data_IF_146795688760
#
_entry.id   IF_146795688760
#
_cell.length_a   1.000
_cell.length_b   1.000
_cell.length_c   1.000
_cell.angle_alpha   90.00
_cell.angle_beta   90.00
_cell.angle_gamma   90.00
#
_symmetry.space_group_name_H-M   'P 1'
#
loop_
_entity.id
_entity.type
_entity.pdbx_description
1 polymer ?
#
# COMPACT_ATOMS: atom_id res chain seq x y z
N UNK A 1 9.95 -0.07 -53.92
CA UNK A 1 9.89 -1.02 -53.22
C UNK A 1 10.98 -0.43 -51.84
N UNK A 2 11.19 0.36 -51.82
CA UNK A 2 12.04 0.29 -50.36
C UNK A 2 11.43 0.80 -49.01
N UNK A 3 9.99 0.96 -49.27
CA UNK A 3 9.84 1.78 -48.00
C UNK A 3 8.90 1.03 -46.87
N UNK A 4 8.50 -0.21 -47.14
CA UNK A 4 8.23 -1.40 -46.24
C UNK A 4 9.23 -1.88 -45.71
N UNK A 5 10.67 -1.44 -45.80
CA UNK A 5 11.68 -2.46 -44.93
C UNK A 5 12.32 -1.18 -43.90
N UNK A 6 12.41 -0.37 -44.04
CA UNK A 6 12.30 0.78 -43.41
C UNK A 6 11.58 1.08 -42.08
N UNK A 7 10.58 0.91 -42.07
CA UNK A 7 9.35 0.99 -41.44
C UNK A 7 8.84 -0.46 -40.45
N UNK A 8 9.38 -1.55 -41.21
CA UNK A 8 9.93 -2.77 -40.25
C UNK A 8 10.75 -2.88 -39.17
N UNK A 9 12.08 -2.01 -39.86
CA UNK A 9 13.20 -2.39 -38.95
C UNK A 9 13.32 -1.18 -38.06
N UNK A 10 12.40 -0.09 -37.73
CA UNK A 10 12.17 1.06 -36.94
C UNK A 10 11.24 0.86 -35.89
N UNK A 11 9.88 -0.52 -36.33
CA UNK A 11 9.30 -0.76 -35.91
C UNK A 11 10.22 -2.24 -34.54
N UNK A 12 10.92 -2.39 -35.28
CA UNK A 12 11.88 -3.39 -34.27
C UNK A 12 12.70 -3.15 -33.25
N UNK A 13 13.05 -1.69 -33.62
CA UNK A 13 13.95 -1.41 -32.73
C UNK A 13 13.51 -0.50 -31.82
N UNK A 14 11.87 -0.27 -31.96
CA UNK A 14 11.36 0.81 -30.80
C UNK A 14 10.86 -0.54 -29.74
N UNK A 15 10.13 -1.63 -30.38
CA UNK A 15 9.82 -2.65 -29.45
C UNK A 15 11.16 -3.25 -28.57
N UNK A 16 12.27 -3.79 -29.32
CA UNK A 16 13.70 -4.29 -28.11
C UNK A 16 13.92 -3.25 -27.55
N UNK A 17 14.02 -1.93 -27.62
CA UNK A 17 14.56 -0.97 -26.60
C UNK A 17 13.29 -0.75 -25.39
N UNK A 18 12.16 -1.16 -25.71
CA UNK A 18 10.87 -1.18 -24.97
C UNK A 18 11.14 -2.84 -23.81
N UNK A 19 11.38 -3.62 -24.71
CA UNK A 19 11.65 -4.80 -23.82
C UNK A 19 13.28 -4.83 -22.74
N UNK A 20 14.17 -4.17 -23.25
CA UNK A 20 14.97 -3.97 -22.96
C UNK A 20 14.57 -3.06 -21.53
N UNK A 21 14.12 -1.87 -21.75
CA UNK A 21 13.62 -0.95 -20.63
C UNK A 21 13.07 -1.38 -19.75
N UNK A 22 12.28 -2.68 -19.52
CA UNK A 22 11.39 -3.70 -19.18
C UNK A 22 12.36 -4.53 -18.57
N UNK A 23 13.16 -5.31 -18.91
CA UNK A 23 13.80 -6.11 -18.46
C UNK A 23 14.86 -5.38 -17.75
N UNK A 24 15.86 -4.70 -18.14
CA UNK A 24 16.49 -3.79 -17.12
C UNK A 24 15.71 -3.20 -15.63
N UNK A 25 14.57 -2.79 -15.92
CA UNK A 25 13.80 -2.31 -14.46
C UNK A 25 13.34 -3.70 -13.69
N UNK A 26 12.68 -4.81 -14.27
CA UNK A 26 12.61 -5.95 -13.22
C UNK A 26 13.97 -6.14 -12.87
N UNK A 27 14.82 -6.11 -13.48
CA UNK A 27 16.02 -6.83 -12.64
C UNK A 27 16.64 -5.55 -11.65
N UNK A 28 16.19 -4.11 -12.07
CA UNK A 28 16.58 -3.00 -11.53
C UNK A 28 15.15 -3.16 -9.84
N UNK A 29 13.88 -3.28 -10.13
CA UNK A 29 13.16 -3.93 -9.61
C UNK A 29 13.60 -5.08 -8.35
N UNK A 30 14.09 -6.47 -9.23
CA UNK A 30 14.70 -7.32 -8.21
C UNK A 30 15.85 -6.71 -7.21
N UNK A 31 16.89 -6.32 -8.03
CA UNK A 31 18.19 -5.44 -7.14
C UNK A 31 17.48 -4.49 -6.47
N UNK A 32 16.69 -3.75 -6.72
CA UNK A 32 15.94 -2.84 -5.67
C UNK A 32 14.93 -3.39 -4.29
N UNK A 33 14.97 -4.48 -4.37
CA UNK A 33 14.84 -5.04 -2.96
C UNK A 33 15.76 -5.75 -2.31
N UNK A 34 16.94 -5.54 -2.71
CA UNK A 34 18.22 -5.57 -2.09
C UNK A 34 18.65 -4.22 -2.12
N UNK A 35 18.52 -3.07 -2.29
CA UNK A 35 18.78 -1.75 -2.33
C UNK A 35 18.31 -1.30 -0.84
N UNK A 36 16.69 -1.93 -0.51
CA UNK A 36 16.13 -1.51 0.14
C UNK A 36 17.13 -2.09 1.40
N UNK A 37 17.87 -2.60 1.23
CA UNK A 37 19.04 -3.10 3.00
C UNK A 37 19.93 -2.00 2.71
N UNK A 38 20.14 -1.30 1.54
CA UNK A 38 21.07 0.29 1.48
C UNK A 38 20.58 1.20 1.92
N UNK A 39 19.45 1.46 1.57
CA UNK A 39 18.62 2.31 2.22
C UNK A 39 18.61 2.66 3.76
N UNK A 40 19.47 1.44 4.17
CA UNK A 40 19.24 1.29 6.16
C UNK A 40 20.59 2.30 6.31
N UNK A 41 21.23 2.60 5.02
CA UNK A 41 22.02 3.89 5.75
C UNK A 41 21.96 5.29 5.38
N UNK A 42 20.99 5.31 4.47
CA UNK A 42 20.76 7.14 3.73
C UNK A 42 20.07 7.39 5.30
N UNK A 43 20.46 8.22 6.12
CA UNK A 43 19.11 9.27 7.30
C UNK A 43 18.74 10.06 6.44
N UNK A 44 17.34 9.70 5.49
CA UNK A 44 16.12 10.49 5.69
C UNK A 44 15.94 10.99 6.29
N UNK A 45 15.39 12.20 6.39
CA UNK A 45 14.88 13.07 7.55
C UNK A 45 13.93 12.55 7.85
N UNK A 46 13.46 12.54 8.94
CA UNK A 46 12.08 11.48 9.78
C UNK A 46 11.05 12.53 8.60
N UNK A 47 10.21 11.95 8.33
CA UNK A 47 9.15 12.25 7.51
C UNK A 47 7.97 12.85 8.93
N UNK A 48 6.85 13.41 8.65
CA UNK A 48 6.27 14.09 9.43
C UNK A 48 5.11 13.62 9.09
N UNK A 49 3.84 13.10 10.08
CA UNK A 49 2.73 13.37 9.81
C UNK A 49 1.66 14.75 9.72
N UNK A 50 1.08 15.35 8.61
CA UNK A 50 0.04 16.62 8.57
C UNK A 50 -1.01 16.25 8.87
N UNK A 51 -1.38 15.65 8.38
CA UNK A 51 -3.18 15.14 8.71
C UNK A 51 -3.56 13.92 8.27
N UNK A 52 -4.41 13.43 8.81
CA UNK A 52 -4.78 12.01 8.58
C UNK A 52 -6.51 12.43 8.09
N UNK A 53 -6.60 11.90 6.84
CA UNK A 53 -7.81 11.79 6.34
C UNK A 53 -8.54 11.20 7.09
N UNK A 54 -10.21 11.38 6.90
CA UNK A 54 -10.84 10.49 7.42
C UNK A 54 -11.36 8.92 6.71
N UNK A 55 -11.64 8.52 7.55
CA UNK A 55 -11.99 7.05 7.02
C UNK A 55 -13.58 6.74 6.58
N UNK A 56 -14.34 7.02 5.47
CA UNK A 56 -15.72 7.36 5.28
C UNK A 56 -16.53 5.49 5.67
N UNK A 57 -15.57 5.11 5.53
CA UNK A 57 -16.19 3.57 5.46
C UNK A 57 -16.96 2.92 6.76
N UNK A 58 -18.06 2.36 6.56
CA UNK A 58 -18.39 1.61 7.61
C UNK A 58 -17.49 0.65 8.59
N UNK A 59 -17.95 1.29 10.05
CA UNK A 59 -17.54 0.52 11.24
C UNK A 59 -18.10 -0.63 11.94
N UNK A 60 -17.57 -1.86 12.21
CA UNK A 60 -18.00 -2.56 12.93
C UNK A 60 -17.47 -2.44 14.61
N UNK A 61 -18.32 -2.78 15.15
CA UNK A 61 -17.60 -2.80 17.14
C UNK A 61 -17.78 -4.50 17.06
N UNK A 62 -18.26 -5.34 16.56
CA UNK A 62 -17.96 -6.71 17.33
C UNK A 62 -16.97 -7.10 16.25
N UNK A 63 -16.05 -6.60 15.03
CA UNK A 63 -15.18 -6.74 14.47
C UNK A 63 -13.82 -6.58 15.64
N UNK A 64 -13.93 -5.71 16.10
CA UNK A 64 -12.82 -4.81 17.12
C UNK A 64 -12.75 -5.84 18.26
N UNK A 65 -14.06 -5.98 18.94
CA UNK A 65 -13.49 -6.78 20.07
C UNK A 65 -13.50 -8.20 19.46
N UNK A 66 -13.40 -8.77 18.63
CA UNK A 66 -12.60 -10.15 17.58
C UNK A 66 -11.36 -10.40 18.05
N UNK A 67 -11.07 -9.43 16.75
CA UNK A 67 -9.19 -8.97 16.74
C UNK A 67 -8.52 -8.88 18.26
N UNK A 68 -9.59 -8.53 19.26
CA UNK A 68 -8.72 -8.05 20.73
C UNK A 68 -9.03 -9.69 21.13
N UNK A 69 -9.81 -9.96 20.80
CA UNK A 69 -9.71 -11.13 21.28
C UNK A 69 -8.90 -12.29 20.16
N UNK A 70 -8.06 -11.81 19.56
CA UNK A 70 -7.17 -12.68 18.74
C UNK A 70 -7.62 -13.49 17.15
N UNK A 71 -9.07 -12.85 17.46
CA UNK A 71 -10.06 -13.50 16.10
C UNK A 71 -9.80 -12.72 14.99
N UNK A 72 -9.39 -12.98 14.10
CA UNK A 72 -8.90 -12.59 12.44
C UNK A 72 -10.25 -13.25 11.93
N UNK A 73 -11.04 -12.21 10.58
CA UNK A 73 -12.29 -12.76 10.21
C UNK A 73 -12.13 -12.42 8.55
N UNK A 74 -11.93 -13.20 8.04
CA UNK A 74 -11.46 -12.01 6.53
C UNK A 74 -11.79 -13.11 5.37
N UNK A 75 -12.21 -12.80 4.50
CA UNK A 75 -12.74 -13.40 3.37
C UNK A 75 -13.30 -14.59 3.79
N UNK A 76 -14.73 -14.57 4.59
CA UNK A 76 -15.29 -15.61 5.14
C UNK A 76 -14.37 -17.45 5.62
N UNK A 77 -13.07 -16.64 6.32
CA UNK A 77 -12.68 -17.75 7.29
C UNK A 77 -12.10 -16.94 8.31
N UNK A 78 -12.07 -17.85 9.19
CA UNK A 78 -11.55 -17.77 10.72
C UNK A 78 -9.94 -18.27 10.67
N UNK A 79 -8.99 -16.93 11.44
CA UNK A 79 -7.52 -17.69 12.26
C UNK A 79 -7.71 -17.05 13.32
N UNK A 80 -7.34 -17.61 14.54
CA UNK A 80 -7.52 -18.03 15.72
C UNK A 80 -5.83 -17.37 16.44
N UNK A 81 -4.97 -16.04 16.94
CA UNK A 81 -3.79 -15.94 16.91
C UNK A 81 -3.39 -17.05 17.85
N UNK A 82 -4.05 -17.41 19.11
CA UNK A 82 -3.75 -18.05 20.34
C UNK A 82 -2.09 -17.46 21.29
N UNK A 83 -2.40 -16.17 20.89
CA UNK A 83 -1.24 -15.47 21.64
C UNK A 83 -0.10 -15.23 20.81
N UNK A 84 -0.10 -15.95 19.21
CA UNK A 84 1.12 -15.71 18.35
C UNK A 84 1.02 -14.94 18.00
N UNK A 85 1.78 -14.10 16.78
CA UNK A 85 1.63 -13.40 16.03
C UNK A 85 0.62 -13.62 14.51
N UNK A 86 -0.07 -12.86 14.39
CA UNK A 86 -1.03 -13.23 13.37
C UNK A 86 -0.20 -13.21 11.96
N UNK A 87 0.67 -12.50 12.27
CA UNK A 87 1.62 -11.98 10.54
C UNK A 87 2.60 -13.23 10.39
N UNK A 88 2.77 -14.19 11.55
CA UNK A 88 3.58 -15.56 11.50
C UNK A 88 2.75 -16.56 10.95
N UNK A 89 1.03 -16.62 11.24
CA UNK A 89 0.29 -17.98 10.77
C UNK A 89 -0.22 -18.29 9.50
N UNK A 90 0.19 -19.51 9.05
CA UNK A 90 -0.31 -19.58 7.60
C UNK A 90 -1.46 -19.15 7.38
N UNK A 91 -1.72 -18.39 6.47
CA UNK A 91 -2.93 -18.10 5.60
C UNK A 91 -3.63 -19.16 5.17
N UNK A 92 -4.96 -19.00 5.83
CA UNK A 92 -5.82 -19.76 5.01
C UNK A 92 -6.45 -19.91 3.52
N UNK A 93 -6.08 -18.56 2.85
CA UNK A 93 -6.12 -18.37 1.69
C UNK A 93 -5.49 -16.89 1.51
N UNK A 94 -4.98 -16.60 0.13
CA UNK A 94 -4.66 -15.36 -0.36
C UNK A 94 -5.34 -13.97 0.15
N UNK A 95 -6.44 -14.17 -0.08
CA UNK A 95 -7.24 -13.41 -0.28
C UNK A 95 -7.65 -12.67 1.42
N UNK A 96 -7.72 -13.74 2.47
CA UNK A 96 -7.65 -13.91 3.64
C UNK A 96 -6.39 -12.93 3.94
N UNK A 97 -4.86 -13.63 3.37
CA UNK A 97 -3.80 -12.69 3.53
C UNK A 97 -4.11 -11.17 2.99
N UNK A 98 -4.12 -11.08 1.60
CA UNK A 98 -4.13 -9.98 1.44
C UNK A 98 -5.30 -8.80 2.10
N UNK A 99 -6.16 -9.35 2.74
CA UNK A 99 -7.30 -8.38 3.70
C UNK A 99 -6.63 -7.76 5.09
N UNK A 100 -5.61 -9.16 5.29
CA UNK A 100 -5.15 -8.63 6.91
C UNK A 100 -4.26 -7.60 6.63
N UNK A 101 -2.85 -8.77 5.28
CA UNK A 101 -2.15 -7.54 5.04
C UNK A 101 -2.49 -5.70 4.34
N UNK A 102 -3.32 -5.67 4.28
CA UNK A 102 -4.58 -4.65 3.69
C UNK A 102 -4.27 -3.43 4.70
N UNK A 103 -4.46 -3.59 5.69
CA UNK A 103 -4.76 -3.11 6.78
C UNK A 103 -5.88 -2.45 7.19
N UNK A 104 -6.84 -2.64 6.40
CA UNK A 104 -8.79 -2.58 6.54
C UNK A 104 -9.35 -2.34 7.56
N UNK A 105 -8.58 -3.33 8.24
CA UNK A 105 -9.83 -3.48 9.63
C UNK A 105 -9.33 -2.73 10.64
N UNK A 106 -8.30 -2.21 10.73
CA UNK A 106 -7.88 -0.47 11.55
C UNK A 106 -9.02 0.24 11.95
N UNK A 107 -9.78 0.63 10.85
CA UNK A 107 -11.33 1.21 11.18
C UNK A 107 -12.08 0.82 12.40
N UNK A 108 -12.47 -0.72 12.32
CA UNK A 108 -13.19 -1.02 13.14
C UNK A 108 -12.47 -1.05 14.61
N UNK A 109 -11.32 -1.22 14.56
CA UNK A 109 -10.54 -0.74 16.06
C UNK A 109 -10.39 0.47 16.52
N UNK A 110 -10.96 1.99 15.43
CA UNK A 110 -11.19 3.38 16.05
C UNK A 110 -12.25 3.12 16.54
N UNK A 111 -13.24 2.63 15.95
CA UNK A 111 -14.63 2.70 16.52
C UNK A 111 -14.98 2.40 17.91
N UNK A 112 -13.97 1.52 18.79
CA UNK A 112 -14.11 1.56 20.22
C UNK A 112 -13.24 2.55 20.99
N UNK A 113 -12.78 3.06 19.99
CA UNK A 113 -11.43 4.74 20.44
C UNK A 113 -11.82 4.22 22.23
N UNK A 114 -10.57 3.46 22.17
CA UNK A 114 -10.48 3.20 24.04
C UNK A 114 -8.63 3.23 24.44
N UNK A 115 -8.33 3.43 24.73
CA UNK A 115 -6.97 3.42 25.73
C UNK A 115 -6.43 1.76 25.32
N UNK A 116 -7.26 0.77 25.69
CA UNK A 116 -7.46 -0.93 25.16
C UNK A 116 -6.93 -0.76 23.89
N UNK A 117 -8.20 -0.40 23.36
CA UNK A 117 -8.12 -0.22 21.28
C UNK A 117 -6.69 -0.05 21.06
N UNK A 118 -6.26 1.38 21.40
CA UNK A 118 -5.16 2.37 21.05
C UNK A 118 -3.92 1.50 20.72
N UNK A 119 -3.26 0.83 22.37
CA UNK A 119 -2.47 -0.33 22.65
C UNK A 119 -2.77 -1.06 22.11
N UNK A 120 -3.94 -2.01 21.17
CA UNK A 120 -3.87 -3.33 20.71
C UNK A 120 -3.60 -3.00 19.74
N UNK A 121 -4.47 -2.17 18.44
CA UNK A 121 -3.81 -1.59 17.13
C UNK A 121 -2.45 -1.25 16.94
N UNK A 122 -1.69 -0.64 18.20
CA UNK A 122 0.05 -0.17 18.10
C UNK A 122 0.93 -1.25 18.73
N UNK A 123 0.80 -2.75 18.81
CA UNK A 123 0.81 -3.67 19.16
C UNK A 123 0.77 -4.36 18.14
N UNK A 124 0.10 -4.48 17.58
CA UNK A 124 -0.06 -5.44 15.95
C UNK A 124 0.60 -4.67 14.91
N UNK A 125 0.46 -2.92 15.07
CA UNK A 125 1.40 -2.77 14.08
C UNK A 125 2.57 -2.40 14.49
N UNK A 126 3.26 -2.52 15.37
CA UNK A 126 4.74 -3.45 16.15
C UNK A 126 5.04 -4.07 15.61
N UNK A 127 4.09 -4.97 15.93
CA UNK A 127 4.50 -6.65 15.61
C UNK A 127 4.92 -6.65 13.70
N UNK A 128 3.91 -5.93 13.47
CA UNK A 128 4.28 -6.51 11.40
C UNK A 128 5.49 -5.64 11.33
N UNK A 129 5.76 -4.18 11.61
CA UNK A 129 6.90 -3.46 11.12
C UNK A 129 8.33 -4.41 11.86
N UNK A 130 8.20 -5.16 12.89
CA UNK A 130 9.46 -5.69 13.41
C UNK A 130 9.63 -6.93 12.85
N UNK A 131 8.33 -7.38 11.79
CA UNK A 131 8.74 -8.75 11.17
C UNK A 131 9.71 -8.18 9.80
N UNK A 132 10.42 -9.82 9.14
CA UNK A 132 10.98 -9.48 8.52
C UNK A 132 9.79 -9.99 7.20
N UNK A 133 9.73 -8.58 6.52
CA UNK A 133 9.02 -8.80 5.46
C UNK A 133 9.21 -9.89 3.76
N UNK A 134 8.06 -10.65 4.17
CA UNK A 134 8.96 -11.83 2.88
C UNK A 134 8.46 -11.12 1.32
N UNK A 135 9.52 -10.80 1.11
CA UNK A 135 9.60 -10.38 -0.89
C UNK A 135 9.15 -11.15 -1.36
N UNK A 136 8.23 -10.80 -2.49
CA UNK A 136 7.64 -11.00 -3.08
C UNK A 136 6.32 -11.87 -3.17
N UNK A 137 5.95 -11.62 -1.57
CA UNK A 137 4.54 -12.12 -1.11
C UNK A 137 3.31 -11.40 -1.42
N UNK A 138 1.61 -11.55 -1.19
CA UNK A 138 0.76 -10.99 -1.16
C UNK A 138 1.26 -9.50 -0.45
N UNK A 139 2.09 -9.42 0.78
CA UNK A 139 2.20 -8.03 1.20
C UNK A 139 2.57 -7.06 0.13
N UNK A 140 3.38 -7.25 -1.10
CA UNK A 140 3.69 -6.53 -1.50
C UNK A 140 3.28 -6.35 -3.48
N UNK A 141 2.10 -6.62 -3.32
CA UNK A 141 1.21 -6.52 -4.57
C UNK A 141 0.91 -5.42 -4.10
N UNK A 142 0.60 -4.75 -5.44
CA UNK A 142 0.18 -3.11 -5.66
C UNK A 142 -0.73 -2.65 -4.95
N UNK A 143 -1.88 -3.57 -5.37
CA UNK A 143 -3.41 -3.19 -4.40
C UNK A 143 -3.19 -3.58 -3.43
N UNK A 144 -2.69 -4.39 -2.03
CA UNK A 144 -2.68 -5.02 -0.81
C UNK A 144 -1.82 -3.84 -0.03
N UNK A 145 -0.87 -3.28 -1.07
CA UNK A 145 0.21 -2.22 -0.25
C UNK A 145 -0.53 -0.78 -0.03
N UNK A 146 -0.95 -0.65 -2.08
CA UNK A 146 -1.90 0.60 -1.60
C UNK A 146 -3.07 0.38 -0.51
N UNK A 147 -3.73 -0.06 -0.03
CA UNK A 147 -4.63 -0.07 0.91
C UNK A 147 -3.81 -0.07 2.01
N UNK A 148 -3.00 -0.98 2.58
CA UNK A 148 -2.34 -0.44 3.62
C UNK A 148 -1.73 0.68 4.22
N UNK A 149 -1.10 1.26 2.79
CA UNK A 149 -0.53 2.44 2.80
C UNK A 149 -1.80 3.70 3.47
N UNK A 150 -3.28 3.68 2.53
CA UNK A 150 -4.22 4.43 2.55
C UNK A 150 -4.92 4.34 4.20
N UNK A 151 -4.84 2.60 4.61
CA UNK A 151 -5.59 2.15 6.05
C UNK A 151 -4.26 3.26 7.15
N UNK A 152 -3.18 2.86 6.94
CA UNK A 152 -2.26 3.47 7.78
C UNK A 152 -2.31 4.84 7.86
N UNK A 153 -2.53 5.47 7.00
CA UNK A 153 -2.59 6.97 6.79
C UNK A 153 -4.04 7.82 7.51
N UNK A 154 -4.95 6.87 7.00
CA UNK A 154 -6.23 7.31 7.47
C UNK A 154 -6.84 6.89 9.55
N UNK A 155 -5.67 5.92 9.72
CA UNK A 155 -5.69 5.22 10.89
C UNK A 155 -4.69 5.85 11.79
N UNK A 156 -3.68 6.67 11.16
CA UNK A 156 -2.31 7.22 12.29
C UNK A 156 -3.14 7.55 13.20
N UNK A 157 -4.14 8.89 13.69
CA UNK A 157 -4.44 8.87 15.08
C UNK A 157 -4.59 8.00 16.18
N UNK A 158 -5.90 6.81 16.06
CA UNK A 158 -5.53 5.43 16.18
C UNK A 158 -4.04 4.95 16.78
N UNK A 159 -3.17 4.96 15.69
CA UNK A 159 -1.99 4.26 16.43
C UNK A 159 -0.93 5.13 16.74
N UNK A 160 -0.91 6.14 16.62
CA UNK A 160 0.27 7.35 17.08
C UNK A 160 -0.15 8.26 18.34
N UNK A 161 -1.43 8.64 18.56
CA UNK A 161 -1.64 9.33 19.70
C UNK A 161 -1.17 8.49 21.31
N UNK A 162 -0.59 9.29 21.64
CA UNK A 162 -0.14 8.73 23.14
C UNK A 162 1.50 7.78 22.99
N UNK A 163 1.48 7.68 21.45
CA UNK A 163 2.98 6.60 21.25
C UNK A 163 4.07 7.50 21.20
N UNK A 164 5.21 6.72 21.57
CA UNK A 164 6.72 7.06 22.07
C UNK A 164 7.30 7.83 20.68
N UNK A 165 8.30 8.15 20.93
CA UNK A 165 9.16 8.94 20.04
C UNK A 165 9.65 7.77 18.75
N UNK A 166 10.24 6.55 19.74
CA UNK A 166 10.80 5.38 18.95
C UNK A 166 9.56 4.84 17.95
N UNK A 167 8.50 4.31 18.54
CA UNK A 167 7.20 3.97 17.61
C UNK A 167 7.18 4.80 16.82
N UNK A 168 7.05 6.16 16.47
CA UNK A 168 6.00 7.26 15.50
C UNK A 168 7.65 7.01 14.91
N UNK A 169 8.79 7.14 14.94
CA UNK A 169 9.96 7.00 13.84
C UNK A 169 9.69 5.74 13.08
N UNK A 170 9.72 4.48 13.88
CA UNK A 170 9.86 3.21 13.11
C UNK A 170 8.47 3.44 12.43
N UNK A 171 7.43 3.40 12.66
CA UNK A 171 6.24 4.06 11.67
C UNK A 171 6.55 4.42 10.49
N UNK A 172 6.51 5.83 10.89
CA UNK A 172 6.83 6.86 9.80
C UNK A 172 8.11 6.26 8.45
N UNK A 173 9.18 5.48 9.22
CA UNK A 173 10.16 5.00 8.42
C UNK A 173 9.62 3.71 7.55
N UNK A 174 8.96 2.93 7.92
CA UNK A 174 8.29 1.76 7.36
C UNK A 174 7.17 1.65 6.69
N UNK A 175 6.33 3.03 6.95
CA UNK A 175 5.58 3.95 5.64
C UNK A 175 6.13 4.55 4.81
N UNK A 176 6.78 5.24 4.73
CA UNK A 176 8.03 6.03 4.03
C UNK A 176 8.06 4.87 3.03
N UNK A 177 8.72 3.59 3.57
CA UNK A 177 9.46 2.64 2.45
C UNK A 177 8.55 1.96 1.86
N UNK A 178 7.54 2.33 2.15
CA UNK A 178 6.28 1.50 1.28
C UNK A 178 5.97 2.73 0.02
N UNK A 179 5.33 3.86 0.62
CA UNK A 179 5.28 4.67 -0.21
C UNK A 179 6.12 5.16 -1.48
N UNK A 180 7.54 4.62 -0.97
CA UNK A 180 8.63 5.07 -2.34
C UNK A 180 8.32 3.88 -3.12
N UNK A 181 8.14 1.99 -2.49
CA UNK A 181 8.29 1.43 -3.40
C UNK A 181 7.07 0.92 -4.12
N UNK A 182 6.18 1.57 -3.80
CA UNK A 182 4.57 2.21 -4.76
C UNK A 182 4.88 3.12 -6.06
N UNK A 183 5.70 4.05 -5.62
CA UNK A 183 5.71 5.40 -6.58
C UNK A 183 6.88 4.36 -7.70
N UNK A 184 7.85 3.53 -7.40
CA UNK A 184 8.59 3.44 -7.99
C UNK A 184 7.96 1.78 -8.91
N UNK A 185 7.13 1.08 -8.29
CA UNK A 185 6.72 0.07 -9.33
C UNK A 185 5.29 0.53 -9.96
N UNK A 186 4.64 2.16 -9.83
CA UNK A 186 3.62 2.07 -10.37
C UNK A 186 3.94 1.94 -11.78
N UNK A 187 4.72 2.16 -12.67
CA UNK A 187 4.67 1.88 -13.93
C UNK A 187 4.31 0.60 -14.90
N UNK A 188 5.01 -0.30 -13.58
CA UNK A 188 4.79 -1.78 -14.13
C UNK A 188 3.31 -2.38 -13.72
N UNK A 189 2.16 -1.22 -13.27
CA UNK A 189 1.42 -1.92 -12.82
C UNK A 189 -0.36 -2.14 -13.92
N UNK A 190 -1.20 -2.84 -14.28
CA UNK A 190 -1.88 -2.90 -15.35
C UNK A 190 -2.73 -2.01 -15.09
N UNK A 191 -3.27 -0.70 -15.57
CA UNK A 191 -4.71 -0.21 -15.97
C UNK A 191 -5.72 -0.94 -15.26
N UNK A 192 -6.74 -0.50 -14.75
CA UNK A 192 -7.65 -0.61 -14.15
C UNK A 192 -7.86 -0.83 -12.68
N UNK A 193 -8.32 -1.06 -11.31
CA UNK A 193 -8.59 -0.87 -10.33
C UNK A 193 -7.18 -0.58 -9.31
N UNK A 194 -6.23 -1.65 -9.81
CA UNK A 194 -5.06 -1.78 -8.37
C UNK A 194 -4.27 -0.64 -9.25
N UNK A 195 -4.14 -0.61 -10.16
CA UNK A 195 -3.15 1.35 -10.54
C UNK A 195 -4.24 2.82 -9.98
N UNK A 196 -5.35 2.73 -10.18
CA UNK A 196 -6.02 3.47 -9.39
C UNK A 196 -5.97 3.76 -7.69
N UNK A 197 -5.97 2.14 -7.33
CA UNK A 197 -6.13 2.49 -5.73
C UNK A 197 -4.18 2.90 -5.58
N UNK A 198 -2.92 2.61 -6.37
CA UNK A 198 -2.27 3.10 -5.83
C UNK A 198 -1.83 4.90 -6.25
N UNK A 199 -2.87 5.20 -7.37
CA UNK A 199 -2.85 6.59 -7.61
C UNK A 199 -3.24 7.50 -6.05
N UNK A 200 -4.48 6.99 -5.55
CA UNK A 200 -5.36 7.01 -4.41
C UNK A 200 -3.88 6.80 -3.27
N UNK A 201 -3.21 6.18 -3.37
CA UNK A 201 -2.84 6.10 -2.05
C UNK A 201 -1.36 7.06 -1.86
N UNK A 202 -0.89 7.30 -3.38
CA UNK A 202 0.11 8.07 -3.48
C UNK A 202 -0.17 9.50 -3.28
N UNK A 203 -1.46 10.01 -3.54
CA UNK A 203 -2.26 11.12 -3.54
C UNK A 203 -2.32 11.33 -1.96
N UNK A 204 -2.94 10.34 -1.06
CA UNK A 204 -2.85 10.08 0.35
C UNK A 204 -1.46 10.64 0.91
N UNK A 205 -0.17 10.00 0.52
CA UNK A 205 0.74 10.06 0.91
C UNK A 205 1.07 11.60 0.51
N UNK A 206 0.74 12.43 -0.58
CA UNK A 206 1.40 13.37 -0.92
C UNK A 206 0.42 14.20 -0.03
N UNK A 207 -0.79 14.36 0.37
CA UNK A 207 -1.26 15.13 1.34
C UNK A 207 -1.01 14.74 2.87
N UNK A 208 -0.47 13.81 3.32
CA UNK A 208 -0.58 13.06 4.91
C UNK A 208 0.58 13.80 5.12
N UNK A 209 2.08 13.19 4.27
CA UNK A 209 3.47 13.66 4.83
C UNK A 209 4.37 14.91 4.58
N UNK A 210 4.60 15.34 5.50
CA UNK A 210 5.70 17.01 5.21
C UNK A 210 6.71 16.58 3.77
N UNK A 211 7.31 15.38 3.70
CA UNK A 211 8.29 14.84 2.55
C UNK A 211 7.73 14.70 1.08
N UNK A 212 6.58 14.50 1.65
CA UNK A 212 5.88 14.23 0.39
C UNK A 212 4.96 14.98 -0.27
N UNK A 213 4.73 16.20 0.08
CA UNK A 213 3.89 17.02 0.01
C UNK A 213 4.51 17.65 -1.76
N UNK A 214 5.77 17.72 -1.88
CA UNK A 214 6.36 18.08 -3.13
C UNK A 214 5.78 17.42 -4.91
N UNK A 215 5.11 15.98 -4.19
CA UNK A 215 5.00 15.40 -5.42
C UNK A 215 3.12 15.61 -5.62
N UNK A 216 2.82 16.26 -5.21
CA UNK A 216 1.23 16.42 -4.31
C UNK A 216 0.65 16.78 -6.41
N UNK A 217 1.23 17.87 -6.60
CA UNK A 217 0.89 18.20 -8.42
C UNK A 217 0.96 17.36 -9.13
N UNK A 218 2.08 16.22 -9.46
CA UNK A 218 2.29 15.36 -10.16
C UNK A 218 1.04 13.95 -10.02
N UNK A 219 1.14 13.32 -8.89
CA UNK A 219 0.07 12.91 -8.39
C UNK A 219 -1.29 13.21 -8.05
N UNK A 220 -1.98 14.15 -8.23
CA UNK A 220 -3.02 14.35 -8.50
C UNK A 220 -3.81 14.59 -9.99
N UNK A 221 -2.57 15.06 -10.82
CA UNK A 221 -2.89 14.72 -12.22
C UNK A 221 -2.49 13.52 -12.72
N UNK A 222 -2.16 12.71 -12.15
CA UNK A 222 -1.53 11.19 -13.07
C UNK A 222 -3.32 10.58 -12.65
N UNK A 223 -3.53 10.63 -10.85
CA UNK A 223 -4.81 10.32 -10.29
C UNK A 223 -6.26 11.00 -11.58
N UNK A 224 -6.21 11.86 -11.70
CA UNK A 224 -7.40 13.17 -12.62
C UNK A 224 -7.14 12.07 -13.89
N UNK A 225 -6.06 11.47 -14.35
CA UNK A 225 -5.92 11.13 -15.80
C UNK A 225 -6.84 9.71 -16.32
N UNK A 226 -6.18 9.14 -14.45
CA UNK A 226 -6.77 7.57 -14.75
C UNK A 226 -8.20 7.20 -14.46
N UNK A 227 -8.75 8.80 -13.58
CA UNK A 227 -9.93 8.76 -13.67
C UNK A 227 -11.21 8.51 -14.54
N UNK A 228 -9.92 10.16 -15.43
CA UNK A 228 -11.10 10.43 -16.67
C UNK A 228 -11.12 9.14 -17.91
N UNK A 229 -10.22 7.98 -17.22
CA UNK A 229 -9.97 6.98 -18.37
C UNK A 229 -10.79 6.00 -18.18
N UNK A 230 -10.76 5.67 -16.61
CA UNK A 230 -11.64 4.49 -15.90
C UNK A 230 -13.11 4.48 -15.80
N UNK A 231 -13.97 6.17 -15.42
CA UNK A 231 -15.21 6.46 -15.24
C UNK A 231 -15.38 6.57 -16.60
N UNK A 232 -16.68 6.03 -16.50
CA UNK A 232 -17.29 6.31 -17.87
C UNK A 232 -18.36 7.67 -17.70
N UNK A 233 -19.22 8.16 -18.19
CA UNK A 233 -20.06 9.48 -18.21
C UNK A 233 -21.21 9.53 -17.52
N UNK A 234 -21.57 7.86 -17.11
CA UNK A 234 -22.42 7.68 -16.40
C UNK A 234 -22.24 7.73 -14.91
N UNK A 235 -20.42 7.74 -14.49
CA UNK A 235 -20.22 7.24 -13.51
C UNK A 235 -20.25 6.07 -13.05
N UNK A 236 -19.75 5.13 -13.81
CA UNK A 236 -19.87 3.48 -13.97
C UNK A 236 -18.14 3.66 -14.44
N UNK A 237 -17.65 2.38 -13.43
CA UNK A 237 -16.11 2.21 -13.76
C UNK A 237 -16.53 1.05 -15.02
N UNK A 238 -14.97 1.29 -16.11
CA UNK A 238 -14.95 0.74 -17.15
C UNK A 238 -14.85 -1.07 -17.06
N UNK A 239 -14.74 -1.43 -15.46
CA UNK A 239 -14.73 -2.93 -15.56
C UNK A 239 -16.04 -3.24 -14.86
N UNK A 240 -16.96 -2.59 -14.92
CA UNK A 240 -18.35 -3.19 -14.13
C UNK A 240 -18.91 -4.36 -15.35
N UNK A 241 -19.05 -5.34 -14.18
CA UNK A 241 -19.87 -6.56 -14.96
C UNK A 241 -21.37 -5.82 -15.17
N UNK A 242 -21.92 -6.62 -16.63
CA UNK A 242 -23.56 -5.26 -16.92
C UNK A 242 -24.17 -6.49 -16.09
#
# INVERSE_FOLDING_TARGET
MGDSAEVAVAHRRGISSLLLGRAARTVLARASGQSVALSRFWPGRTDRLLIAPNDLRTVDATRASEIYAGRFVFAGKIVTSHGRSIFELDPPSEDWEASLLGFGWLRHLRAADSAITRANARSLIDDWISKPIRKGGTGWRADVLARRVISLLSQAPLVLNDADGKFYRRFLRSLTREIRYLRYTMVDIPDGVPRLQVLIALCYASLCLANQAKHIRSSSRKLSEELTRQLLPDGGHLSRNP
#
